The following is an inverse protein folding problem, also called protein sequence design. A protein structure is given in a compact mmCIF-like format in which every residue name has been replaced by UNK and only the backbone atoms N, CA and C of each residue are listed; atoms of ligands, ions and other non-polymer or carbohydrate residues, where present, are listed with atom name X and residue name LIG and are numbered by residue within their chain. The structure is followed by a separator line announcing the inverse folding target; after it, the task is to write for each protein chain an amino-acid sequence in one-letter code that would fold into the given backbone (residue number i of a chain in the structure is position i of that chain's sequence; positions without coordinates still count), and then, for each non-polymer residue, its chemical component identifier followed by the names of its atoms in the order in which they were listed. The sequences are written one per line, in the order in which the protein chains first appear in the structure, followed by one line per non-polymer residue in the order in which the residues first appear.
data_IF_073969549647
#
_entry.id   IF_073969549647
#
_cell.length_a   1.000
_cell.length_b   1.000
_cell.length_c   1.000
_cell.angle_alpha   90.00
_cell.angle_beta   90.00
_cell.angle_gamma   90.00
#
_symmetry.space_group_name_H-M   'P 1'
#
loop_
_entity.id
_entity.type
_entity.pdbx_description
1 polymer ?
#
# COMPACT_ATOMS: atom_id res chain seq x y z
N UNK A 1 -5.24 -52.35 -24.43
CA UNK A 1 -5.18 -51.37 -24.06
C UNK A 1 -4.33 -50.10 -23.73
N UNK A 2 -4.16 -49.70 -24.67
CA UNK A 2 -2.86 -48.66 -24.25
C UNK A 2 -3.45 -47.75 -23.32
N UNK A 3 -2.74 -46.97 -22.14
CA UNK A 3 -3.52 -45.72 -21.55
C UNK A 3 -2.00 -44.99 -21.81
N UNK A 4 -2.62 -43.55 -22.46
CA UNK A 4 -1.76 -42.75 -22.90
C UNK A 4 -1.38 -41.74 -21.93
N UNK A 5 -0.35 -41.46 -20.86
CA UNK A 5 -0.37 -40.23 -20.26
C UNK A 5 -0.66 -39.03 -21.22
N UNK A 6 -1.85 -38.36 -20.53
CA UNK A 6 -1.94 -37.24 -20.55
C UNK A 6 -0.90 -35.96 -20.56
N UNK A 7 -0.09 -36.09 -20.54
CA UNK A 7 1.20 -34.77 -20.59
C UNK A 7 0.46 -33.01 -20.59
N UNK A 8 -0.01 -32.82 -19.80
CA UNK A 8 -0.61 -31.62 -19.53
C UNK A 8 0.79 -30.55 -19.29
N UNK A 9 1.32 -30.39 -20.59
CA UNK A 9 2.03 -29.26 -20.97
C UNK A 9 1.49 -27.89 -19.95
N UNK A 10 1.70 -27.69 -18.89
CA UNK A 10 1.90 -26.27 -18.77
C UNK A 10 2.63 -25.33 -19.14
N UNK A 11 2.11 -24.59 -20.34
CA UNK A 11 2.77 -23.19 -20.87
C UNK A 11 2.49 -22.70 -19.40
N UNK A 12 3.51 -22.31 -18.28
CA UNK A 12 3.84 -21.07 -17.95
C UNK A 12 4.23 -20.12 -18.76
N UNK A 13 3.45 -19.48 -18.99
CA UNK A 13 3.90 -18.32 -19.74
C UNK A 13 4.58 -16.95 -18.59
N UNK A 14 5.66 -17.03 -19.09
CA UNK A 14 6.75 -15.96 -18.42
C UNK A 14 6.13 -14.64 -18.39
N UNK A 15 5.30 -13.84 -17.94
CA UNK A 15 5.07 -12.96 -17.41
C UNK A 15 6.17 -11.68 -17.17
N UNK A 16 6.78 -11.49 -18.32
CA UNK A 16 7.65 -10.34 -18.09
C UNK A 16 6.99 -8.90 -17.52
N UNK A 17 7.09 -8.75 -16.58
CA UNK A 17 7.05 -7.81 -16.09
C UNK A 17 6.55 -6.47 -16.15
N UNK A 18 6.30 -6.29 -17.14
CA UNK A 18 5.88 -5.18 -18.38
C UNK A 18 4.46 -5.25 -18.56
N UNK A 19 3.72 -4.06 -18.22
CA UNK A 19 2.40 -3.75 -19.33
C UNK A 19 2.56 -3.81 -20.68
N UNK A 20 1.90 -4.83 -21.29
CA UNK A 20 2.05 -4.22 -23.01
C UNK A 20 0.71 -3.99 -23.36
N UNK A 21 0.32 -3.37 -24.03
CA UNK A 21 -0.55 -2.79 -24.87
C UNK A 21 -1.40 -3.95 -26.31
N UNK A 22 -1.77 -4.89 -26.12
CA UNK A 22 -1.93 -5.76 -27.38
C UNK A 22 -2.44 -4.96 -28.60
N UNK A 23 -2.63 -5.83 -29.82
CA UNK A 23 -2.95 -5.45 -30.76
C UNK A 23 -4.71 -4.95 -30.70
N UNK A 24 -5.15 -3.74 -31.38
CA UNK A 24 -6.77 -3.52 -31.55
C UNK A 24 -7.33 -4.75 -31.86
N UNK A 25 -8.45 -5.34 -31.35
CA UNK A 25 -9.37 -5.92 -31.98
C UNK A 25 -10.43 -5.85 -33.17
N UNK A 26 -10.20 -6.33 -33.92
CA UNK A 26 -10.89 -6.08 -35.33
C UNK A 26 -12.58 -6.62 -35.82
N UNK A 27 -12.59 -7.86 -34.50
CA UNK A 27 -14.40 -8.24 -34.86
C UNK A 27 -14.65 -9.10 -32.87
N UNK A 28 -15.92 -8.82 -32.66
CA UNK A 28 -16.68 -9.08 -31.64
C UNK A 28 -16.35 -10.68 -31.46
N UNK A 29 -15.94 -11.51 -32.54
CA UNK A 29 -15.16 -12.64 -32.66
C UNK A 29 -14.13 -13.04 -31.88
N UNK A 30 -13.19 -12.10 -32.06
CA UNK A 30 -11.86 -11.98 -31.60
C UNK A 30 -11.95 -11.77 -30.38
N UNK A 31 -12.89 -11.00 -29.73
CA UNK A 31 -13.41 -10.85 -28.16
C UNK A 31 -13.49 -11.67 -27.63
N UNK A 32 -14.38 -12.81 -28.15
CA UNK A 32 -14.54 -14.30 -27.62
C UNK A 32 -14.18 -15.00 -26.93
N UNK A 33 -13.22 -15.10 -28.35
CA UNK A 33 -11.92 -15.90 -28.69
C UNK A 33 -11.01 -15.70 -27.20
N UNK A 34 -10.50 -14.18 -26.87
CA UNK A 34 -9.74 -13.72 -26.30
C UNK A 34 -10.17 -13.87 -24.68
N UNK A 35 -11.47 -13.55 -24.31
CA UNK A 35 -12.26 -13.86 -23.18
C UNK A 35 -11.86 -15.39 -23.12
N UNK A 36 -12.48 -16.54 -23.84
CA UNK A 36 -12.63 -17.44 -23.48
C UNK A 36 -10.79 -18.04 -23.63
N UNK A 37 -9.88 -17.61 -23.86
CA UNK A 37 -8.15 -18.04 -23.66
C UNK A 37 -8.47 -18.41 -22.23
N UNK A 38 -7.49 -19.40 -21.96
CA UNK A 38 -7.61 -20.16 -20.10
C UNK A 38 -6.59 -18.93 -19.78
N UNK A 39 -7.21 -18.21 -19.00
CA UNK A 39 -6.17 -16.88 -18.24
C UNK A 39 -6.68 -17.33 -16.65
N UNK A 40 -5.68 -16.70 -15.60
CA UNK A 40 -6.00 -17.18 -14.24
C UNK A 40 -6.63 -16.25 -13.81
N UNK A 41 -7.58 -16.68 -12.63
CA UNK A 41 -8.89 -15.85 -12.21
C UNK A 41 -7.69 -14.81 -11.18
N UNK A 42 -7.70 -14.00 -10.90
CA UNK A 42 -6.96 -13.36 -9.59
C UNK A 42 -7.21 -13.59 -8.45
N UNK A 43 -8.16 -14.15 -7.76
CA UNK A 43 -8.75 -15.42 -6.83
C UNK A 43 -7.68 -15.78 -6.61
N UNK A 44 -7.43 -16.55 -7.91
CA UNK A 44 -6.63 -18.27 -7.59
C UNK A 44 -4.95 -17.69 -7.59
N UNK A 45 -4.68 -16.20 -7.74
CA UNK A 45 -3.48 -16.00 -7.72
C UNK A 45 -3.22 -15.40 -5.83
N UNK A 46 -4.31 -14.60 -4.94
CA UNK A 46 -4.49 -14.31 -3.68
C UNK A 46 -4.49 -15.44 -2.76
N UNK A 47 -5.13 -16.21 -3.22
CA UNK A 47 -5.61 -17.53 -1.77
C UNK A 47 -3.96 -18.75 -2.62
N UNK A 48 -3.59 -18.75 -2.02
CA UNK A 48 -3.02 -20.57 -1.81
C UNK A 48 -2.97 -20.54 -0.52
N UNK A 49 -3.57 -20.75 0.04
CA UNK A 49 -3.74 -21.96 1.44
C UNK A 49 -3.00 -23.15 0.68
N UNK A 50 -1.67 -23.03 0.80
CA UNK A 50 -0.38 -23.77 0.97
C UNK A 50 -1.02 -24.85 2.06
N UNK A 51 -1.80 -25.60 2.24
CA UNK A 51 -2.45 -26.46 2.29
C UNK A 51 -1.79 -27.94 1.43
N UNK A 52 -0.23 -28.31 1.49
CA UNK A 52 0.46 -29.50 1.18
C UNK A 52 1.99 -29.10 1.30
N UNK A 53 2.44 -30.09 2.20
CA UNK A 53 3.81 -30.60 2.03
C UNK A 53 4.79 -29.54 2.17
N UNK A 54 5.11 -28.61 2.93
CA UNK A 54 6.32 -27.60 3.15
C UNK A 54 6.55 -27.36 4.85
N UNK A 55 7.02 -28.27 5.37
CA UNK A 55 7.44 -27.97 7.19
C UNK A 55 8.47 -27.17 7.23
N UNK A 56 8.87 -26.11 6.49
CA UNK A 56 10.01 -25.20 6.85
C UNK A 56 9.66 -23.68 7.08
N UNK A 57 8.32 -22.73 6.72
CA UNK A 57 8.18 -22.06 7.04
C UNK A 57 7.17 -21.56 8.41
N UNK A 58 7.64 -21.31 9.58
CA UNK A 58 7.24 -20.76 10.94
C UNK A 58 5.89 -19.49 10.25
N UNK A 59 5.23 -19.58 9.78
CA UNK A 59 5.28 -18.03 9.47
C UNK A 59 4.74 -17.89 11.10
N UNK A 60 5.14 -16.21 11.47
CA UNK A 60 5.10 -15.73 12.58
C UNK A 60 3.80 -14.91 13.09
N UNK A 61 2.81 -16.10 13.51
CA UNK A 61 1.81 -15.84 13.58
C UNK A 61 2.23 -14.83 15.15
N UNK A 62 1.07 -14.08 15.22
CA UNK A 62 0.81 -13.14 16.26
C UNK A 62 0.62 -13.69 17.47
N UNK A 63 1.38 -12.97 18.23
CA UNK A 63 0.99 -13.89 19.79
C UNK A 63 -0.11 -13.11 20.44
N UNK A 64 -0.91 -13.57 21.82
CA UNK A 64 -1.80 -13.06 21.87
C UNK A 64 -1.25 -11.78 22.79
N UNK A 65 0.03 -12.22 23.42
CA UNK A 65 0.62 -10.78 23.91
C UNK A 65 0.93 -9.47 23.28
N UNK A 66 1.32 -10.10 21.49
CA UNK A 66 1.59 -8.79 20.73
C UNK A 66 0.50 -8.34 20.10
N UNK A 67 -0.59 -8.97 20.06
CA UNK A 67 -2.04 -8.35 19.99
C UNK A 67 -2.45 -7.52 21.15
N UNK A 68 -2.13 -7.44 22.33
CA UNK A 68 -2.26 -6.57 23.36
C UNK A 68 -1.39 -5.73 23.55
N UNK A 69 -0.14 -5.69 22.69
CA UNK A 69 0.98 -4.49 22.52
C UNK A 69 0.41 -3.34 21.56
N UNK A 70 0.34 -4.08 20.50
CA UNK A 70 -0.91 -3.42 19.47
C UNK A 70 -1.87 -2.72 19.87
N UNK A 71 -2.82 -3.40 20.62
CA UNK A 71 -4.09 -2.59 21.64
C UNK A 71 -3.65 -1.17 21.87
N UNK A 72 -2.55 -1.45 22.81
CA UNK A 72 -2.36 -0.32 23.56
C UNK A 72 -1.76 0.61 22.81
N UNK A 73 -0.50 0.29 21.75
CA UNK A 73 -0.13 1.32 20.54
C UNK A 73 -1.36 1.95 19.89
N UNK A 74 -2.63 1.41 19.41
CA UNK A 74 -3.55 1.78 19.05
C UNK A 74 -4.37 3.01 20.07
N UNK A 75 -4.33 2.80 21.37
CA UNK A 75 -5.11 3.29 22.43
C UNK A 75 -6.14 2.83 21.87
N UNK A 76 -6.46 1.64 21.97
CA UNK A 76 -8.11 0.53 21.97
C UNK A 76 -7.98 -0.33 23.30
N UNK A 77 -9.44 -0.25 23.97
CA UNK A 77 -9.55 -0.56 24.81
C UNK A 77 -9.19 -2.30 24.68
N UNK A 78 -8.66 -3.49 25.44
CA UNK A 78 -9.21 -4.90 25.24
C UNK A 78 -10.52 -5.30 25.55
N UNK A 79 -10.05 -6.53 25.02
CA UNK A 79 -11.68 -7.19 25.20
C UNK A 79 -11.47 -7.82 26.11
N UNK A 80 -13.12 -7.58 26.33
CA UNK A 80 -13.04 -8.50 27.72
C UNK A 80 -13.44 -9.80 28.04
N UNK A 81 -13.40 -10.32 26.49
CA UNK A 81 -13.91 -11.70 26.03
C UNK A 81 -13.24 -12.36 26.12
N UNK A 82 -12.66 -14.01 25.67
CA UNK A 82 -11.61 -14.56 25.05
C UNK A 82 -11.80 -14.72 24.08
N UNK A 83 -13.45 -14.69 23.39
CA UNK A 83 -13.73 -15.28 22.50
C UNK A 83 -13.31 -14.18 21.14
N UNK A 84 -13.70 -12.63 21.16
CA UNK A 84 -13.46 -11.89 20.75
C UNK A 84 -12.24 -11.14 20.52
N UNK A 85 -11.18 -11.57 21.39
CA UNK A 85 -9.81 -11.42 21.17
C UNK A 85 -9.52 -12.97 20.30
N UNK A 86 -10.03 -13.68 20.25
CA UNK A 86 -9.55 -15.23 19.52
C UNK A 86 -10.11 -14.44 17.98
N UNK A 87 -11.41 -14.18 18.14
CA UNK A 87 -11.45 -13.29 16.35
C UNK A 87 -10.93 -12.44 16.24
N UNK A 88 -10.20 -11.18 17.02
CA UNK A 88 -9.21 -10.23 16.44
C UNK A 88 -7.87 -10.98 16.18
N UNK A 89 -7.83 -11.83 16.76
CA UNK A 89 -6.62 -12.76 16.36
C UNK A 89 -6.14 -13.53 14.99
N UNK A 90 -7.28 -13.88 14.75
CA UNK A 90 -7.20 -14.86 13.34
C UNK A 90 -7.74 -14.07 12.48
N UNK A 91 -8.38 -12.72 12.69
CA UNK A 91 -8.57 -11.93 11.25
C UNK A 91 -7.18 -11.12 10.97
N UNK A 92 -6.53 -10.39 12.34
CA UNK A 92 -4.88 -9.80 11.99
C UNK A 92 -4.09 -11.18 11.39
N UNK A 93 -4.31 -12.24 11.77
CA UNK A 93 -3.64 -13.08 11.01
C UNK A 93 -3.98 -13.35 9.72
N UNK A 94 -5.03 -13.28 9.29
CA UNK A 94 -5.39 -13.53 8.09
C UNK A 94 -5.13 -12.15 7.01
N UNK A 95 -5.18 -10.83 7.55
CA UNK A 95 -4.73 -10.25 7.09
C UNK A 95 -3.21 -9.12 6.92
N UNK A 96 -2.09 -10.18 7.69
CA UNK A 96 -0.94 -10.16 7.94
C UNK A 96 -0.46 -11.10 7.26
N UNK A 97 -1.22 -12.62 6.66
CA UNK A 97 -0.94 -13.25 5.57
C UNK A 97 -1.24 -12.93 4.66
N UNK A 98 -2.04 -12.45 3.75
CA UNK A 98 -2.44 -11.49 2.78
C UNK A 98 -1.36 -10.38 2.66
N UNK A 99 -1.10 -9.92 3.74
CA UNK A 99 0.29 -8.51 3.10
C UNK A 99 1.36 -9.34 3.00
N UNK A 100 1.73 -10.47 3.71
CA UNK A 100 3.15 -10.96 3.66
C UNK A 100 3.37 -11.77 2.44
N UNK A 101 2.07 -12.17 1.61
CA UNK A 101 2.38 -12.83 0.13
C UNK A 101 2.81 -11.54 -1.02
N UNK A 102 2.69 -10.13 -0.50
CA UNK A 102 3.25 -9.01 -1.34
C UNK A 102 4.96 -9.17 -1.14
N UNK A 103 4.91 -9.69 0.18
CA UNK A 103 7.06 -10.16 0.16
C UNK A 103 7.23 -10.78 -0.78
N UNK A 104 6.84 -11.78 -1.20
CA UNK A 104 7.27 -12.81 -2.25
C UNK A 104 6.92 -12.15 -3.85
N UNK A 105 6.42 -11.01 -3.62
CA UNK A 105 6.71 -10.54 -4.92
C UNK A 105 8.23 -9.95 -5.38
N UNK A 106 8.74 -9.94 -6.39
CA UNK A 106 9.91 -9.53 -6.86
C UNK A 106 9.69 -8.06 -6.91
N UNK A 107 10.06 -6.93 -6.22
CA UNK A 107 9.87 -5.73 -6.63
C UNK A 107 11.25 -5.42 -7.38
N UNK A 108 10.63 -5.59 -8.65
CA UNK A 108 11.35 -4.93 -9.98
C UNK A 108 11.77 -3.39 -9.19
N UNK A 109 12.84 -3.07 -8.98
CA UNK A 109 12.98 -1.69 -9.03
C UNK A 109 12.90 -1.11 -10.60
N UNK A 110 11.75 -0.38 -11.04
CA UNK A 110 12.45 0.11 -12.05
C UNK A 110 13.01 1.25 -12.43
N UNK A 111 14.49 0.61 -12.16
CA UNK A 111 15.97 1.29 -12.60
C UNK A 111 16.01 0.87 -14.27
N UNK A 112 15.65 1.60 -14.88
CA UNK A 112 16.82 1.31 -16.67
C UNK A 112 16.01 -0.13 -17.01
N UNK A 113 15.17 0.52 -17.79
CA UNK A 113 14.93 -0.37 -18.70
C UNK A 113 16.38 0.36 -19.89
N UNK A 114 16.82 -0.82 -20.00
CA UNK A 114 18.58 -0.90 -20.79
C UNK A 114 18.34 -0.46 -22.36
N UNK A 115 17.80 0.77 -22.49
CA UNK A 115 18.05 1.38 -23.54
C UNK A 115 18.03 2.50 -24.08
N UNK A 116 19.53 3.31 -24.65
CA UNK A 116 20.22 4.13 -24.74
C UNK A 116 19.62 5.26 -23.97
N UNK A 117 20.47 6.23 -22.84
CA UNK A 117 19.67 7.25 -22.23
C UNK A 117 20.14 8.54 -23.07
N UNK A 118 20.06 8.58 -24.09
CA UNK A 118 20.15 9.71 -24.63
C UNK A 118 18.64 10.39 -25.66
N UNK A 119 17.93 9.97 -25.62
CA UNK A 119 16.35 10.36 -26.51
C UNK A 119 15.05 10.16 -26.00
N UNK A 120 15.01 9.71 -24.76
CA UNK A 120 13.67 9.14 -24.08
C UNK A 120 13.43 10.76 -23.82
N UNK A 121 12.47 11.30 -23.81
CA UNK A 121 11.94 12.62 -22.96
C UNK A 121 11.62 12.46 -21.62
N UNK A 122 11.67 13.25 -21.14
CA UNK A 122 11.33 13.15 -19.56
C UNK A 122 10.34 13.15 -18.65
N UNK A 123 9.05 12.94 -19.69
CA UNK A 123 7.82 12.93 -19.86
C UNK A 123 7.00 11.71 -19.03
N UNK A 124 7.85 10.22 -19.21
CA UNK A 124 7.31 8.97 -18.65
C UNK A 124 7.75 8.65 -17.06
N UNK A 125 8.60 9.41 -16.69
CA UNK A 125 8.82 9.59 -15.25
C UNK A 125 8.27 9.81 -14.22
N UNK A 126 7.07 10.06 -14.19
CA UNK A 126 6.15 10.62 -13.48
C UNK A 126 4.82 9.83 -12.89
N UNK A 127 4.95 8.95 -13.74
CA UNK A 127 3.00 8.59 -13.50
C UNK A 127 2.33 7.29 -12.97
N UNK A 128 3.83 6.23 -12.29
CA UNK A 128 2.95 5.20 -11.76
C UNK A 128 3.93 4.25 -11.37
N UNK A 129 4.54 5.44 -9.96
CA UNK A 129 5.35 4.75 -8.90
C UNK A 129 4.68 4.32 -7.75
N UNK A 130 4.19 3.06 -7.60
CA UNK A 130 3.37 3.07 -6.07
C UNK A 130 3.88 3.48 -4.60
N UNK A 131 5.06 4.31 -5.00
CA UNK A 131 5.87 4.80 -3.57
C UNK A 131 5.17 6.05 -3.39
N UNK A 132 5.33 6.40 -1.91
CA UNK A 132 4.93 7.33 -1.12
C UNK A 132 6.06 8.34 -1.74
N UNK A 133 7.39 8.16 -1.54
CA UNK A 133 8.54 8.89 -2.15
C UNK A 133 8.35 9.27 -3.46
N UNK A 134 8.49 10.28 -4.57
CA UNK A 134 9.33 10.18 -5.48
C UNK A 134 10.88 9.59 -5.56
N UNK A 135 10.80 9.12 -6.57
CA UNK A 135 12.34 8.30 -6.46
C UNK A 135 13.49 9.07 -6.96
N UNK A 136 12.92 10.63 -7.65
CA UNK A 136 14.08 11.34 -7.70
C UNK A 136 13.80 12.99 -7.20
N UNK A 137 13.87 13.50 -6.07
CA UNK A 137 13.19 14.62 -5.52
C UNK A 137 13.65 15.32 -6.42
N UNK A 138 13.50 16.41 -7.01
CA UNK A 138 14.02 17.45 -7.34
C UNK A 138 14.84 18.12 -5.82
N UNK A 139 16.01 18.67 -5.90
CA UNK A 139 16.86 18.82 -4.90
C UNK A 139 16.76 20.74 -4.59
N UNK A 140 16.08 21.05 -3.88
CA UNK A 140 16.04 22.16 -3.46
C UNK A 140 17.18 23.34 -3.53
N UNK A 141 17.07 23.66 -4.55
CA UNK A 141 18.31 24.90 -4.68
C UNK A 141 18.56 26.20 -3.59
N UNK A 142 19.57 26.83 -3.35
CA UNK A 142 19.80 27.26 -2.56
C UNK A 142 19.29 28.83 -2.93
N UNK A 143 18.64 29.05 -3.91
CA UNK A 143 17.96 30.41 -4.32
C UNK A 143 16.39 30.50 -4.37
N UNK A 144 16.15 28.96 -4.56
CA UNK A 144 14.66 28.91 -4.19
C UNK A 144 14.27 28.30 -2.70
N UNK A 145 15.20 28.01 -1.82
CA UNK A 145 15.06 27.94 -0.30
C UNK A 145 14.63 29.69 0.03
N UNK A 146 16.00 30.23 -0.32
CA UNK A 146 15.83 31.73 -0.19
C UNK A 146 15.06 32.83 -0.45
N UNK A 147 14.17 32.28 -1.48
CA UNK A 147 13.04 32.38 -2.17
C UNK A 147 11.60 32.36 -1.50
N UNK A 148 12.16 31.00 -1.17
CA UNK A 148 10.53 30.35 -0.11
C UNK A 148 10.73 31.15 1.09
N UNK A 149 11.89 31.09 1.99
CA UNK A 149 12.12 31.47 3.46
C UNK A 149 11.22 33.55 3.10
N UNK A 150 11.72 34.09 2.04
CA UNK A 150 11.54 35.76 1.82
C UNK A 150 9.64 35.44 1.56
N UNK A 151 8.86 34.21 0.91
CA UNK A 151 7.97 34.45 0.59
C UNK A 151 7.41 34.03 2.08
N UNK A 152 7.29 33.26 3.03
CA UNK A 152 6.34 32.86 4.26
C UNK A 152 6.94 33.93 5.18
N UNK A 153 8.06 34.64 5.18
CA UNK A 153 8.18 35.71 6.28
C UNK A 153 7.01 36.87 5.58
N UNK A 154 6.75 36.84 4.65
CA UNK A 154 6.02 38.37 4.03
C UNK A 154 4.40 37.75 3.95
N UNK A 155 4.14 36.83 3.96
CA UNK A 155 2.84 35.92 3.96
C UNK A 155 2.11 35.44 5.37
N UNK A 156 1.55 35.95 5.72
CA UNK A 156 0.65 34.98 6.92
C UNK A 156 -0.06 34.20 6.35
N UNK A 157 -0.66 33.42 6.30
CA UNK A 157 -1.88 32.89 5.76
C UNK A 157 -2.63 32.78 6.83
N UNK A 158 -4.02 33.78 6.28
CA UNK A 158 -5.00 33.76 6.80
C UNK A 158 -5.93 32.62 6.99
N UNK A 159 -5.99 31.98 5.87
CA UNK A 159 -6.87 30.83 5.64
C UNK A 159 -6.85 29.62 6.67
N UNK A 160 -4.97 29.70 6.78
CA UNK A 160 -4.73 28.25 7.27
C UNK A 160 -4.35 28.51 9.30
N UNK A 161 -4.93 29.81 9.46
CA UNK A 161 -5.60 30.12 10.90
C UNK A 161 -4.03 30.35 11.51
N UNK A 162 -2.59 31.32 10.61
CA UNK A 162 -1.66 31.25 11.08
C UNK A 162 -1.29 32.88 11.55
N UNK A 163 -2.39 33.30 11.45
CA UNK A 163 -2.64 35.23 11.88
C UNK A 163 -3.19 34.78 14.02
N UNK A 164 -1.71 35.28 14.56
CA UNK A 164 -2.22 34.74 15.81
C UNK A 164 -3.87 35.63 16.21
N UNK A 165 -4.38 34.72 17.28
CA UNK A 165 -5.97 35.11 17.43
C UNK A 165 -6.65 35.18 16.96
N UNK A 166 -6.32 35.17 15.12
CA UNK A 166 -7.37 35.06 14.49
C UNK A 166 -8.59 33.61 14.33
N UNK A 167 -8.35 32.68 15.02
CA UNK A 167 -9.38 31.62 15.30
C UNK A 167 -8.93 31.22 16.99
N UNK A 168 -10.42 30.58 17.34
CA UNK A 168 -10.12 29.98 18.97
C UNK A 168 -9.85 28.85 19.17
N UNK A 169 -8.20 28.00 19.12
CA UNK A 169 -7.66 26.91 18.62
C UNK A 169 -9.02 25.77 19.65
N UNK A 170 -9.45 26.40 20.52
CA UNK A 170 -9.76 25.50 21.70
C UNK A 170 -11.25 25.53 21.74
N UNK A 171 -12.07 25.98 20.63
CA UNK A 171 -13.78 26.28 20.70
C UNK A 171 -14.26 25.24 20.25
N UNK A 172 -13.49 24.49 19.41
CA UNK A 172 -13.70 23.11 18.84
C UNK A 172 -13.97 21.80 19.82
N UNK A 173 -12.99 22.31 21.16
CA UNK A 173 -12.78 21.48 22.15
C UNK A 173 -14.08 20.95 23.13
N UNK A 174 -14.52 19.73 23.37
CA UNK A 174 -15.85 19.22 24.08
C UNK A 174 -15.40 19.66 25.81
N UNK A 175 -14.18 19.65 26.08
CA UNK A 175 -13.75 20.11 27.61
C UNK A 175 -12.87 21.39 27.72
N UNK A 176 -12.93 22.68 27.80
CA UNK A 176 -12.10 23.39 27.73
C UNK A 176 -12.04 23.49 29.19
N UNK A 177 -10.94 24.25 29.74
CA UNK A 177 -10.73 24.40 31.16
C UNK A 177 -10.18 26.03 30.77
N UNK A 178 -10.58 26.53 31.84
CA UNK A 178 -9.77 28.62 31.82
C UNK A 178 -10.54 29.03 30.81
N UNK A 179 -11.20 29.01 29.98
CA UNK A 179 -12.07 29.80 28.98
C UNK A 179 -10.94 29.43 27.43
N UNK A 180 -11.30 28.44 27.44
CA UNK A 180 -10.67 27.96 26.14
C UNK A 180 -8.88 28.04 26.23
N UNK A 181 -8.36 28.35 27.00
CA UNK A 181 -6.73 28.32 27.02
C UNK A 181 -6.15 27.45 27.35
N UNK A 182 -6.91 26.11 27.72
CA UNK A 182 -6.27 24.89 28.05
C UNK A 182 -7.12 23.58 27.88
N UNK A 183 -6.71 22.07 27.20
CA UNK A 183 -7.35 20.98 26.91
C UNK A 183 -6.95 20.32 28.20
N UNK A 184 -7.90 19.39 28.37
CA UNK A 184 -8.26 19.29 29.78
C UNK A 184 -7.98 17.70 28.62
N UNK A 185 -6.92 16.64 29.51
CA UNK A 185 -7.07 15.33 29.98
C UNK A 185 -7.11 14.67 31.47
N UNK A 186 -8.13 14.05 31.11
CA UNK A 186 -8.13 13.13 32.03
C UNK A 186 -7.46 12.27 32.77
N UNK A 187 -6.65 12.10 33.72
CA UNK A 187 -5.69 10.70 33.76
C UNK A 187 -6.56 9.92 33.97
N UNK A 188 -5.86 8.70 33.02
CA UNK A 188 -6.44 7.24 32.60
C UNK A 188 -6.46 6.69 33.99
#
# INVERSE_FOLDING_TARGET
MLLRPISRCFIRYNSTNVASVGKPFKSLEEIKKFLAAPSWNPKDFVLSDKTVGDASSEEKLVTTDELKYLLRLSNLKLPQDEQDQQSLLNELNNQIKFVNSLHSLPTSSLVGCGGDLSSISEQIRLSSSSRILDNNPVPLNFDELMSSISSISNSVDAEKGEVSSSWGPMELTSNPLNDHQYVVVEKP
#
